data_IF_773643116793
#
_entry.id   IF_773643116793
#
_cell.length_a   1.000
_cell.length_b   1.000
_cell.length_c   1.000
_cell.angle_alpha   90.00
_cell.angle_beta   90.00
_cell.angle_gamma   90.00
#
_symmetry.space_group_name_H-M   'P 1'
#
loop_
_entity.id
_entity.type
_entity.pdbx_description
1 polymer ?
#
# COMPACT_ATOMS: atom_id res chain seq x y z
N UNK A 1 4.18 -56.26 14.32
CA UNK A 1 3.54 -55.84 15.95
C UNK A 1 4.45 -54.47 15.77
N UNK A 2 4.20 -53.66 16.90
CA UNK A 2 4.52 -52.35 16.72
C UNK A 2 4.73 -51.67 15.35
N UNK A 3 3.56 -50.25 15.36
CA UNK A 3 3.28 -49.31 15.82
C UNK A 3 4.28 -48.33 16.81
N UNK A 4 3.88 -47.05 16.33
CA UNK A 4 4.00 -45.86 16.50
C UNK A 4 5.19 -44.98 16.20
N UNK A 5 5.07 -43.79 16.20
CA UNK A 5 4.57 -42.13 16.07
C UNK A 5 5.28 -41.40 16.11
N UNK A 6 5.12 -40.15 15.16
CA UNK A 6 5.58 -38.79 15.05
C UNK A 6 6.86 -38.65 15.57
N UNK A 7 7.70 -37.63 14.41
CA UNK A 7 7.42 -36.35 14.76
C UNK A 7 8.26 -35.56 13.62
N UNK A 8 7.35 -34.99 13.20
CA UNK A 8 7.64 -33.65 12.25
C UNK A 8 8.43 -32.67 12.69
N UNK A 9 10.12 -32.53 13.18
CA UNK A 9 10.32 -31.69 13.75
C UNK A 9 10.71 -30.38 13.11
N UNK A 10 9.53 -29.34 13.47
CA UNK A 10 9.54 -28.06 13.75
C UNK A 10 10.68 -27.88 14.77
N UNK A 11 12.01 -27.53 14.05
CA UNK A 11 12.91 -26.56 14.82
C UNK A 11 14.17 -26.31 14.03
N UNK A 12 14.30 -25.60 12.98
CA UNK A 12 15.13 -24.75 12.76
C UNK A 12 15.17 -23.05 12.13
N UNK A 13 14.51 -22.82 12.84
CA UNK A 13 14.18 -21.11 12.90
C UNK A 13 15.35 -20.97 13.69
N UNK A 14 16.75 -20.86 13.11
CA UNK A 14 17.91 -20.34 13.56
C UNK A 14 18.05 -18.80 13.27
N UNK A 15 17.93 -18.29 14.75
CA UNK A 15 17.64 -16.74 14.47
C UNK A 15 19.26 -16.22 13.85
N UNK A 16 19.73 -15.53 12.64
CA UNK A 16 20.67 -14.59 12.26
C UNK A 16 20.73 -14.44 10.89
N UNK A 17 19.11 -14.76 9.75
CA UNK A 17 18.69 -14.62 8.35
C UNK A 17 18.36 -13.10 8.06
N UNK A 18 18.80 -11.97 7.93
CA UNK A 18 18.26 -10.83 7.75
C UNK A 18 18.09 -10.84 6.30
N UNK A 19 18.68 -11.81 5.30
CA UNK A 19 19.16 -11.99 4.13
C UNK A 19 18.48 -12.88 2.95
N UNK A 20 17.45 -12.81 2.82
CA UNK A 20 16.38 -13.32 1.68
C UNK A 20 17.86 -13.42 0.63
N UNK A 21 18.38 -14.16 -0.04
CA UNK A 21 19.81 -14.45 -1.15
C UNK A 21 20.12 -13.36 -2.14
N UNK A 22 19.10 -12.46 -1.97
CA UNK A 22 19.22 -11.13 -3.47
C UNK A 22 19.38 -9.88 -2.71
N UNK A 23 19.03 -9.39 -1.99
CA UNK A 23 18.89 -8.08 -1.46
C UNK A 23 19.42 -8.06 0.14
N UNK A 24 20.33 -7.10 0.39
CA UNK A 24 20.87 -6.88 1.68
C UNK A 24 20.54 -5.28 2.21
N UNK A 25 19.61 -5.32 2.84
CA UNK A 25 19.46 -3.42 3.90
C UNK A 25 20.57 -3.00 4.43
N UNK A 26 20.77 -1.78 4.22
CA UNK A 26 22.34 -1.52 4.99
C UNK A 26 21.96 -1.39 6.44
N UNK A 27 23.13 -1.32 7.06
CA UNK A 27 23.56 -1.47 8.48
C UNK A 27 22.34 -0.23 9.11
N UNK A 28 22.27 0.81 8.10
CA UNK A 28 21.19 1.98 8.72
C UNK A 28 20.30 1.89 8.96
N UNK A 29 19.14 1.35 7.74
CA UNK A 29 18.17 0.99 8.06
C UNK A 29 17.98 0.21 8.51
N UNK A 30 18.24 -0.92 9.43
CA UNK A 30 18.01 -1.58 10.15
C UNK A 30 18.19 -0.85 11.53
N UNK A 31 19.13 0.11 11.99
CA UNK A 31 19.31 0.76 13.67
C UNK A 31 19.07 2.01 13.40
N UNK A 32 18.39 2.64 12.55
CA UNK A 32 17.40 3.98 12.39
C UNK A 32 16.21 3.78 13.35
N UNK A 33 15.58 3.03 13.59
CA UNK A 33 14.19 2.57 13.98
C UNK A 33 14.05 3.22 15.85
N UNK A 34 15.28 3.27 16.23
CA UNK A 34 14.66 3.90 17.61
C UNK A 34 14.53 5.01 17.64
N UNK A 35 15.30 6.00 16.46
CA UNK A 35 15.53 7.62 16.73
C UNK A 35 14.79 8.16 15.68
N UNK A 36 13.82 7.55 14.65
CA UNK A 36 12.97 7.35 14.11
C UNK A 36 11.72 7.51 15.26
N UNK A 37 11.46 6.74 16.02
CA UNK A 37 9.98 6.79 17.18
C UNK A 37 10.36 7.49 17.67
N UNK A 38 11.64 8.51 18.31
CA UNK A 38 11.58 9.57 19.01
C UNK A 38 10.94 10.90 18.17
N UNK A 39 12.19 11.10 17.27
CA UNK A 39 11.12 11.88 16.32
C UNK A 39 9.91 11.54 15.99
N UNK A 40 9.10 10.34 15.69
CA UNK A 40 7.64 10.45 15.58
C UNK A 40 7.03 10.58 17.01
N UNK A 41 7.30 10.52 18.21
CA UNK A 41 6.77 11.18 19.03
C UNK A 41 7.39 12.91 19.42
N UNK A 42 8.00 13.09 18.74
CA UNK A 42 8.59 14.93 18.72
C UNK A 42 7.49 15.69 18.11
N UNK A 43 6.96 14.94 17.01
CA UNK A 43 6.21 15.84 15.67
C UNK A 43 5.21 15.06 16.11
N UNK A 44 4.85 13.99 16.36
CA UNK A 44 2.92 13.25 16.78
C UNK A 44 2.49 14.44 17.66
N UNK A 45 3.06 14.26 19.18
CA UNK A 45 2.40 15.19 20.06
C UNK A 45 2.08 16.52 19.67
N UNK A 46 2.29 17.59 19.09
CA UNK A 46 2.02 18.36 18.74
C UNK A 46 0.81 18.35 17.48
N UNK A 47 1.03 17.67 16.23
CA UNK A 47 0.14 17.63 15.38
C UNK A 47 -1.16 16.62 16.14
N UNK A 48 -0.84 15.99 17.75
CA UNK A 48 -2.24 15.33 17.84
C UNK A 48 -3.79 16.21 18.02
N UNK A 49 -3.53 17.54 18.31
CA UNK A 49 -4.57 18.37 18.51
C UNK A 49 -5.08 18.55 17.08
N UNK A 50 -4.39 19.05 15.85
CA UNK A 50 -4.74 18.81 14.90
C UNK A 50 -5.72 17.80 13.82
N UNK A 51 -4.77 16.72 13.89
CA UNK A 51 -5.49 15.16 14.09
C UNK A 51 -6.81 14.86 15.09
N UNK A 52 -7.10 15.31 15.86
CA UNK A 52 -8.19 15.22 16.37
C UNK A 52 -9.39 16.00 16.10
N UNK A 53 -8.68 17.63 15.41
CA UNK A 53 -9.77 18.34 14.86
C UNK A 53 -10.49 18.12 13.51
N UNK A 54 -9.36 17.47 12.58
CA UNK A 54 -9.37 16.62 11.69
C UNK A 54 -10.53 15.60 11.69
N UNK A 55 -10.73 14.94 12.27
CA UNK A 55 -10.72 13.65 12.37
C UNK A 55 -12.55 14.02 13.38
N UNK A 56 -12.84 15.07 13.81
CA UNK A 56 -13.80 15.70 14.26
C UNK A 56 -14.81 16.17 13.04
N UNK A 57 -14.18 17.11 12.15
CA UNK A 57 -14.67 17.81 11.00
C UNK A 57 -15.39 16.76 9.91
N UNK A 58 -14.75 15.63 9.77
CA UNK A 58 -15.06 14.04 9.28
C UNK A 58 -16.31 13.56 9.42
N UNK A 59 -16.11 13.61 10.92
CA UNK A 59 -17.53 13.30 11.55
C UNK A 59 -18.30 13.90 11.46
N UNK A 60 -18.44 15.18 11.48
CA UNK A 60 -19.50 16.48 11.48
C UNK A 60 -20.01 16.65 9.73
N UNK A 61 -19.11 16.37 9.24
CA UNK A 61 -19.53 16.78 7.48
C UNK A 61 -19.50 14.97 7.07
N UNK A 62 -19.96 13.98 7.77
CA UNK A 62 -20.08 11.98 6.99
C UNK A 62 -20.64 11.46 8.12
N UNK A 63 -21.40 10.81 8.05
CA UNK A 63 -21.67 9.70 8.92
C UNK A 63 -20.68 8.55 9.24
N UNK A 64 -20.37 8.43 10.57
CA UNK A 64 -19.38 7.23 10.53
C UNK A 64 -18.25 7.67 11.44
N UNK A 65 -17.19 6.58 11.75
CA UNK A 65 -16.37 6.83 12.49
C UNK A 65 -15.41 7.77 11.58
N UNK A 66 -14.53 9.00 11.91
CA UNK A 66 -13.79 9.92 11.17
C UNK A 66 -12.05 8.96 11.01
N UNK A 67 -11.94 8.34 12.07
CA UNK A 67 -11.03 6.96 11.60
C UNK A 67 -11.23 6.17 10.75
N UNK A 68 -10.31 5.71 9.39
CA UNK A 68 -9.85 4.56 8.43
C UNK A 68 -9.49 3.92 9.21
N UNK A 69 -9.34 2.16 8.82
CA UNK A 69 -8.09 1.57 9.50
C UNK A 69 -8.49 0.98 8.33
N UNK A 70 -6.98 -0.19 7.93
CA UNK A 70 -6.80 -0.66 7.05
C UNK A 70 -5.31 -2.00 7.21
N UNK A 71 -6.01 -3.11 7.19
CA UNK A 71 -4.37 -3.85 7.46
C UNK A 71 -3.61 -3.88 6.49
N UNK A 72 -2.66 -3.77 6.49
CA UNK A 72 -1.23 -3.47 5.59
C UNK A 72 -0.32 -4.86 5.95
N UNK A 73 0.75 -5.16 4.56
CA UNK A 73 1.54 -6.20 4.88
C UNK A 73 3.18 -5.24 5.47
N UNK A 74 3.77 -5.58 6.61
CA UNK A 74 5.20 -4.71 7.04
C UNK A 74 6.01 -5.53 6.88
N UNK A 75 6.83 -5.40 8.03
CA UNK A 75 8.46 -6.01 8.19
C UNK A 75 7.99 -7.81 8.50
N UNK A 76 8.75 -8.17 7.16
CA UNK A 76 9.17 -9.82 7.30
C UNK A 76 7.76 -10.25 6.72
N UNK A 77 6.77 -9.07 5.88
CA UNK A 77 5.10 -10.19 5.77
C UNK A 77 4.66 -10.06 6.83
N UNK A 78 4.93 -9.70 8.17
CA UNK A 78 3.77 -9.21 8.68
C UNK A 78 2.67 -8.20 9.03
N UNK A 79 1.42 -8.34 9.77
CA UNK A 79 0.81 -7.80 9.27
C UNK A 79 0.22 -6.04 10.27
N UNK A 80 0.20 -5.52 9.88
CA UNK A 80 -0.36 -4.26 11.08
C UNK A 80 -1.34 -3.07 10.15
N UNK A 81 -2.20 -2.93 11.51
CA UNK A 81 -3.15 -1.69 11.32
C UNK A 81 -2.85 -0.49 10.81
N UNK A 82 -3.01 -0.02 9.63
CA UNK A 82 -2.42 1.31 9.45
C UNK A 82 -3.88 2.25 9.51
N UNK A 83 -3.47 3.59 10.34
CA UNK A 83 -4.23 4.31 10.48
C UNK A 83 -4.34 5.86 9.85
N UNK A 84 -5.93 6.05 8.90
CA UNK A 84 -5.60 7.37 8.18
C UNK A 84 -6.95 8.30 9.00
N UNK A 85 -7.03 9.20 8.07
CA UNK A 85 -8.26 10.07 8.09
C UNK A 85 -9.49 9.34 6.82
N UNK A 86 -10.91 9.13 7.55
CA UNK A 86 -11.62 9.19 6.50
C UNK A 86 -11.58 10.14 5.50
N UNK A 87 -11.37 9.37 4.52
CA UNK A 87 -11.27 10.50 2.95
C UNK A 87 -12.97 10.37 1.95
N UNK A 88 -12.92 8.99 2.36
CA UNK A 88 -14.42 8.18 1.40
C UNK A 88 -15.30 7.96 2.41
N UNK A 89 -16.50 7.62 1.65
CA UNK A 89 -17.51 7.17 1.93
C UNK A 89 -17.54 6.17 3.03
N UNK A 90 -18.18 5.56 4.04
CA UNK A 90 -18.84 4.46 4.62
C UNK A 90 -18.75 3.31 4.18
N UNK A 91 -19.30 3.68 3.10
CA UNK A 91 -20.04 2.42 2.12
C UNK A 91 -18.89 2.25 0.87
N UNK A 92 -17.91 2.96 0.63
CA UNK A 92 -17.28 3.24 -0.59
C UNK A 92 -16.53 1.89 -1.16
N UNK A 93 -16.25 0.59 -0.16
CA UNK A 93 -16.31 -0.78 -0.63
C UNK A 93 -17.42 -1.68 -0.72
N UNK A 94 -18.58 -1.35 -0.42
CA UNK A 94 -19.35 -2.66 -0.24
C UNK A 94 -19.79 -3.01 -1.22
N UNK A 95 -19.76 -2.46 -2.49
CA UNK A 95 -20.03 -3.04 -4.27
C UNK A 95 -18.78 -2.97 -5.22
N UNK A 96 -17.47 -2.63 -4.82
CA UNK A 96 -16.04 -3.02 -5.58
C UNK A 96 -14.87 -3.71 -4.54
N UNK A 97 -15.44 -4.37 -3.82
CA UNK A 97 -14.38 -4.48 -3.08
C UNK A 97 -12.93 -3.70 -2.74
N UNK A 98 -11.39 -4.84 -2.70
CA UNK A 98 -10.68 -3.75 -1.99
C UNK A 98 -9.70 -3.61 -3.21
N UNK A 99 -10.10 -2.72 -4.55
CA UNK A 99 -9.52 -1.87 -5.12
C UNK A 99 -8.51 -0.61 -5.32
N UNK A 100 -7.78 -0.54 -6.35
CA UNK A 100 -7.10 0.97 -6.03
C UNK A 100 -7.85 2.05 -6.06
N UNK A 101 -7.41 3.56 -6.03
CA UNK A 101 -8.49 4.63 -5.48
C UNK A 101 -8.03 5.15 -7.20
N UNK A 102 -9.07 5.73 -7.94
CA UNK A 102 -8.90 6.15 -9.27
C UNK A 102 -8.25 8.00 -8.94
N UNK A 103 -8.01 8.34 -9.80
CA UNK A 103 -7.49 9.91 -9.94
C UNK A 103 -9.24 10.96 -9.54
N UNK A 104 -10.07 10.20 -10.06
CA UNK A 104 -11.55 10.92 -9.88
C UNK A 104 -12.68 9.58 -8.66
N UNK A 105 -11.83 9.58 -8.38
CA UNK A 105 -13.06 8.27 -7.44
C UNK A 105 -14.36 9.60 -6.87
N UNK A 106 -15.80 8.77 -7.07
CA UNK A 106 -16.98 9.28 -6.68
C UNK A 106 -16.90 9.02 -5.06
N UNK A 107 -16.09 7.86 -4.35
CA UNK A 107 -16.24 7.63 -2.91
C UNK A 107 -15.89 8.84 -2.24
N UNK A 108 -15.52 9.45 -2.45
CA UNK A 108 -14.42 10.40 -2.26
C UNK A 108 -15.20 11.69 -1.54
N UNK A 109 -15.36 12.04 -0.35
CA UNK A 109 -16.17 13.43 0.54
C UNK A 109 -15.68 14.90 0.16
N UNK A 110 -15.95 15.83 -0.19
CA UNK A 110 -15.30 16.65 -0.59
C UNK A 110 -14.47 17.45 0.92
N UNK A 111 -14.47 17.05 1.82
CA UNK A 111 -13.64 17.61 2.49
C UNK A 111 -12.75 16.59 2.55
N UNK A 112 -13.04 15.08 2.14
CA UNK A 112 -11.83 13.90 1.77
C UNK A 112 -10.83 14.56 0.79
N UNK A 113 -11.55 15.36 -0.41
CA UNK A 113 -10.96 15.52 -1.43
C UNK A 113 -9.63 16.43 -1.15
N UNK A 114 -10.19 17.45 0.06
CA UNK A 114 -9.07 17.97 0.57
C UNK A 114 -8.10 17.68 1.35
N UNK A 115 -8.30 16.54 2.17
CA UNK A 115 -7.50 16.00 3.03
C UNK A 115 -6.72 14.84 1.86
N UNK A 116 -7.09 14.20 0.93
CA UNK A 116 -6.40 13.65 0.52
C UNK A 116 -5.09 14.80 -0.64
N UNK A 117 -5.85 15.51 -0.79
CA UNK A 117 -4.76 16.94 -1.43
C UNK A 117 -3.51 17.06 -1.33
N UNK A 118 -4.09 17.51 0.50
CA UNK A 118 -2.80 18.08 1.48
C UNK A 118 -2.10 16.98 1.52
N UNK A 119 -2.46 15.67 2.11
CA UNK A 119 -2.25 14.57 2.77
C UNK A 119 -2.36 14.15 3.77
N UNK A 120 -3.49 15.62 4.32
CA UNK A 120 -3.66 15.54 5.88
C UNK A 120 -4.43 14.00 6.36
N UNK A 121 -4.66 13.53 5.60
CA UNK A 121 -5.35 12.03 5.52
C UNK A 121 -4.61 11.42 6.53
N UNK A 122 -3.43 11.08 5.71
CA UNK A 122 -2.07 10.25 5.88
C UNK A 122 -1.51 10.65 7.58
N UNK A 123 -1.72 11.69 8.18
CA UNK A 123 -0.79 12.13 9.28
C UNK A 123 -1.31 11.27 10.80
N UNK A 124 -2.17 10.42 11.15
CA UNK A 124 -2.40 9.57 11.76
C UNK A 124 -1.64 8.05 11.71
N UNK A 125 -0.75 8.14 10.54
CA UNK A 125 0.09 7.03 10.54
C UNK A 125 1.39 7.23 11.47
N UNK A 126 1.63 8.33 11.45
CA UNK A 126 2.52 9.26 12.47
C UNK A 126 2.63 7.87 14.03
N UNK A 127 1.29 7.63 14.33
CA UNK A 127 1.07 6.74 15.64
C UNK A 127 1.87 5.22 15.12
N UNK A 128 1.29 4.89 14.05
CA UNK A 128 2.37 3.94 13.48
C UNK A 128 3.36 3.93 13.40
N UNK A 129 4.40 5.20 13.28
CA UNK A 129 5.64 5.26 13.13
C UNK A 129 6.49 5.43 15.13
N UNK A 130 5.20 6.02 15.74
CA UNK A 130 5.36 5.47 17.39
C UNK A 130 5.93 4.21 17.43
N UNK A 131 4.18 3.27 17.18
CA UNK A 131 4.39 1.95 17.55
C UNK A 131 5.47 0.85 17.07
N UNK A 132 6.12 1.54 16.23
CA UNK A 132 7.14 0.79 15.67
C UNK A 132 7.01 -0.48 14.21
N UNK A 133 5.63 0.02 13.89
CA UNK A 133 5.01 -0.90 12.66
C UNK A 133 5.49 -0.14 11.62
N UNK A 134 6.10 1.16 11.56
CA UNK A 134 6.44 1.92 10.23
C UNK A 134 7.79 2.65 10.30
N UNK A 135 8.18 3.08 9.49
CA UNK A 135 8.78 4.23 9.20
C UNK A 135 9.29 5.68 8.76
N UNK A 136 9.63 6.55 8.18
CA UNK A 136 9.06 7.91 8.05
C UNK A 136 9.44 7.62 6.28
N UNK A 137 10.80 6.73 5.83
CA UNK A 137 11.45 6.77 4.88
C UNK A 137 11.66 4.75 4.57
N UNK A 138 10.83 4.64 3.64
CA UNK A 138 11.03 3.47 3.30
C UNK A 138 9.60 2.62 2.16
N UNK A 139 9.64 1.54 1.74
CA UNK A 139 8.44 1.06 0.92
C UNK A 139 7.28 1.30 1.37
N UNK A 140 6.66 1.45 0.63
CA UNK A 140 4.50 2.11 1.21
C UNK A 140 4.17 0.34 1.31
N UNK A 141 3.81 0.18 2.06
CA UNK A 141 2.66 -1.01 2.38
C UNK A 141 1.72 -1.34 2.00
N UNK A 142 1.75 -2.35 1.20
CA UNK A 142 0.59 -2.82 0.53
C UNK A 142 -0.93 -3.94 1.22
N UNK A 143 -1.53 -3.65 0.74
CA UNK A 143 -3.05 -4.76 1.46
C UNK A 143 -2.46 -6.04 0.99
N UNK A 144 -3.19 -6.82 1.98
CA UNK A 144 -2.84 -8.17 2.29
C UNK A 144 -3.62 -8.80 1.04
N UNK A 145 -4.83 -8.73 0.41
CA UNK A 145 -5.21 -9.36 -0.77
C UNK A 145 -4.38 -8.72 -1.94
N UNK A 146 -3.99 -7.95 -2.21
CA UNK A 146 -3.27 -7.37 -3.19
C UNK A 146 -1.66 -7.91 -3.15
N UNK A 147 -0.74 -8.26 -2.09
CA UNK A 147 0.15 -8.64 -2.32
C UNK A 147 0.12 -10.05 -2.80
N UNK A 148 -0.79 -11.10 -2.11
CA UNK A 148 -1.60 -12.18 -2.47
C UNK A 148 -1.49 -12.65 -3.86
N UNK A 149 -1.71 -11.75 -4.82
CA UNK A 149 -2.26 -11.39 -5.90
C UNK A 149 -0.70 -10.53 -6.80
N UNK A 150 0.14 -9.83 -6.17
CA UNK A 150 0.86 -9.49 -6.61
C UNK A 150 2.57 -10.43 -6.35
N UNK A 151 2.32 -11.23 -5.38
CA UNK A 151 3.78 -12.11 -5.22
C UNK A 151 4.52 -13.20 -6.24
N UNK A 152 3.39 -14.41 -6.83
CA UNK A 152 3.27 -15.04 -8.15
C UNK A 152 3.73 -13.78 -9.64
N UNK A 153 3.11 -12.67 -9.59
CA UNK A 153 3.32 -12.10 -10.93
C UNK A 153 4.93 -11.10 -10.63
N UNK A 154 5.43 -10.63 -9.65
CA UNK A 154 6.26 -9.98 -9.81
C UNK A 154 7.63 -10.50 -8.53
N UNK A 155 8.55 -11.10 -9.52
CA UNK A 155 9.63 -11.94 -9.39
C UNK A 155 10.60 -10.42 -7.94
N UNK A 156 10.63 -11.61 -6.65
CA UNK A 156 11.47 -10.83 -5.62
C UNK A 156 10.65 -9.54 -5.12
N UNK A 157 9.40 -9.85 -5.27
CA UNK A 157 8.03 -8.77 -4.40
C UNK A 157 8.14 -8.69 -2.73
N UNK A 158 8.38 -9.88 -2.02
CA UNK A 158 8.52 -9.78 -0.62
C UNK A 158 9.67 -9.25 -0.56
N UNK A 159 11.38 -9.33 -1.35
CA UNK A 159 12.62 -8.34 -0.80
C UNK A 159 12.03 -7.51 -0.08
N UNK A 160 11.30 -6.38 -0.73
CA UNK A 160 10.51 -5.51 0.25
C UNK A 160 10.43 -5.38 1.55
N UNK A 161 9.78 -6.50 2.20
CA UNK A 161 9.54 -6.63 3.16
C UNK A 161 10.85 -6.82 4.16
N UNK A 162 11.89 -6.81 4.02
CA UNK A 162 12.69 -6.89 4.39
C UNK A 162 13.62 -5.70 5.61
N UNK A 163 12.74 -4.49 5.26
CA UNK A 163 12.91 -3.35 6.37
C UNK A 163 11.31 -2.94 6.53
N UNK A 164 11.30 -1.84 7.53
CA UNK A 164 10.33 -1.39 7.56
C UNK A 164 9.20 -0.58 6.91
N UNK A 165 8.09 -0.74 6.77
CA UNK A 165 7.64 0.52 5.36
C UNK A 165 7.45 1.66 5.80
N UNK A 166 7.12 2.49 4.69
CA UNK A 166 7.49 4.06 4.95
C UNK A 166 6.27 4.83 4.72
N UNK A 167 6.00 5.64 5.34
CA UNK A 167 4.77 6.58 5.24
C UNK A 167 5.27 7.65 4.03
N UNK A 168 6.88 8.02 3.31
CA UNK A 168 6.92 7.98 2.04
C UNK A 168 7.96 7.22 1.89
N UNK A 169 8.62 7.41 0.21
CA UNK A 169 9.12 6.01 -0.02
C UNK A 169 10.21 6.78 -1.60
N UNK A 170 11.51 5.81 -2.05
CA UNK A 170 11.60 6.61 -3.80
C UNK A 170 10.55 6.24 -4.17
N UNK A 171 10.25 4.97 -4.39
CA UNK A 171 9.09 4.68 -5.49
C UNK A 171 7.49 6.06 -4.87
N UNK A 172 7.25 6.39 -4.27
CA UNK A 172 5.97 7.31 -3.90
C UNK A 172 6.65 8.34 -4.73
N UNK A 173 8.08 8.82 -4.07
CA UNK A 173 8.71 10.23 -4.85
C UNK A 173 9.05 10.11 -6.81
N UNK A 174 8.71 8.89 -6.98
CA UNK A 174 9.50 8.86 -8.16
C UNK A 174 8.30 8.44 -9.51
N UNK A 175 7.58 7.84 -8.79
CA UNK A 175 6.48 7.05 -9.96
C UNK A 175 4.91 7.63 -9.50
N UNK A 176 4.37 7.14 -10.63
CA UNK A 176 3.04 7.60 -10.87
C UNK A 176 2.16 6.06 -10.36
N UNK A 177 0.75 6.22 -9.27
CA UNK A 177 0.31 5.34 -8.85
C UNK A 177 0.08 4.00 -9.55
N UNK A 178 0.07 3.30 -9.24
CA UNK A 178 0.06 2.25 -10.12
C UNK A 178 -1.25 1.46 -10.89
N UNK A 179 -0.65 1.45 -11.97
CA UNK A 179 -2.20 0.78 -12.56
C UNK A 179 -1.91 -0.53 -13.64
N UNK A 180 -0.62 -0.84 -13.66
CA UNK A 180 -0.56 -2.44 -14.38
C UNK A 180 0.70 -2.86 -13.72
N UNK A 181 0.91 -4.33 -13.70
CA UNK A 181 1.89 -4.84 -13.25
C UNK A 181 3.36 -4.60 -13.60
N UNK A 182 3.62 -4.19 -14.96
CA UNK A 182 4.60 -2.91 -15.12
C UNK A 182 4.99 -2.13 -13.73
N UNK A 183 3.96 -1.53 -13.59
CA UNK A 183 4.50 -0.21 -12.55
C UNK A 183 4.82 -0.68 -11.27
N UNK A 184 3.97 -1.65 -10.99
CA UNK A 184 4.45 -2.52 -10.19
C UNK A 184 6.23 -3.21 -9.93
N UNK A 185 6.72 -3.08 -11.20
CA UNK A 185 7.83 -3.94 -11.52
C UNK A 185 8.75 -2.33 -11.23
N UNK A 186 8.83 -1.61 -11.79
CA UNK A 186 9.54 -0.55 -11.49
C UNK A 186 9.15 0.00 -10.13
N UNK A 187 8.30 0.07 -9.27
CA UNK A 187 8.10 0.39 -7.96
C UNK A 187 8.93 -0.74 -7.11
N UNK A 188 8.63 -2.26 -7.39
CA UNK A 188 9.35 -2.94 -6.58
C UNK A 188 11.19 -2.32 -6.92
N UNK A 189 11.28 -2.25 -8.09
CA UNK A 189 12.84 -2.46 -8.31
C UNK A 189 13.05 -0.71 -7.75
N UNK A 190 12.69 0.43 -7.34
CA UNK A 190 12.93 1.19 -6.82
C UNK A 190 12.85 1.09 -5.20
N UNK A 191 12.18 0.66 -4.67
CA UNK A 191 12.28 0.19 -3.02
C UNK A 191 13.36 -0.75 -2.99
N UNK A 192 13.47 -1.79 -3.52
CA UNK A 192 14.89 -2.52 -3.26
C UNK A 192 16.05 -1.06 -3.70
N UNK A 193 16.42 -0.68 -4.44
CA UNK A 193 16.96 0.60 -4.81
C UNK A 193 17.35 1.07 -3.50
N UNK A 194 16.11 1.68 -2.68
CA UNK A 194 16.27 2.25 -1.47
C UNK A 194 16.64 1.71 -0.39
N UNK A 195 16.09 0.12 -0.32
CA UNK A 195 16.59 -0.97 0.95
C UNK A 195 18.30 -0.68 0.71
N UNK A 196 18.98 -0.82 -0.24
CA UNK A 196 20.24 -1.47 -0.73
C UNK A 196 21.38 -0.26 -0.68
N UNK A 197 20.72 1.28 -0.31
CA UNK A 197 21.43 2.53 -0.60
C UNK A 197 21.00 3.05 0.44
N UNK A 198 20.00 3.22 1.41
CA UNK A 198 19.24 3.45 2.55
C UNK A 198 20.71 4.02 3.41
N UNK A 199 20.58 5.24 3.98
CA UNK A 199 21.51 6.68 4.50
C UNK A 199 21.04 7.54 4.99
N UNK A 200 21.01 8.40 6.06
CA UNK A 200 21.09 9.17 6.76
C UNK A 200 20.46 10.80 5.55
N UNK A 201 21.29 10.75 5.07
CA UNK A 201 21.48 11.94 3.84
C UNK A 201 20.19 10.89 2.87
N UNK A 202 20.18 9.98 2.31
CA UNK A 202 19.26 9.74 1.53
C UNK A 202 18.08 10.05 2.21
N UNK A 203 17.29 9.93 2.62
CA UNK A 203 16.28 9.93 4.01
C UNK A 203 15.87 11.18 4.15
N UNK A 204 16.96 11.64 4.47
CA UNK A 204 16.35 13.78 4.22
C UNK A 204 16.34 14.48 2.68
N UNK A 205 16.75 13.45 2.00
CA UNK A 205 16.29 14.14 0.49
C UNK A 205 15.19 13.54 0.11
N UNK A 206 14.70 12.30 0.43
CA UNK A 206 13.66 11.93 0.13
C UNK A 206 12.54 12.38 1.04
N UNK A 207 12.74 13.23 2.41
CA UNK A 207 11.68 14.09 3.00
C UNK A 207 11.79 14.83 2.27
N UNK A 208 12.77 16.31 2.04
CA UNK A 208 13.04 17.01 1.34
C UNK A 208 11.85 17.17 0.35
N UNK A 209 12.10 16.11 -0.60
CA UNK A 209 11.27 16.04 -1.75
C UNK A 209 9.49 15.55 -1.50
N UNK A 210 9.71 14.41 -0.51
CA UNK A 210 7.83 14.78 -0.61
C UNK A 210 7.48 16.17 0.20
N UNK A 211 8.40 17.33 0.58
CA UNK A 211 7.52 18.28 1.38
C UNK A 211 7.16 19.10 0.19
N UNK A 212 8.79 19.37 -0.69
CA UNK A 212 8.57 20.17 -1.57
C UNK A 212 7.29 20.10 -2.39
N UNK A 213 7.03 18.34 -3.19
CA UNK A 213 5.76 17.63 -3.41
C UNK A 213 4.44 18.52 -2.90
N UNK A 214 3.95 18.30 -1.71
CA UNK A 214 3.06 18.96 -1.05
C UNK A 214 2.94 20.06 -0.88
N UNK A 215 4.11 21.19 -1.12
CA UNK A 215 4.27 22.68 -0.88
C UNK A 215 3.62 22.93 -2.48
N UNK A 216 3.91 21.46 -3.60
CA UNK A 216 3.15 21.95 -5.12
C UNK A 216 4.17 22.38 -6.14
N UNK A 217 5.72 21.59 -5.66
CA UNK A 217 6.73 21.89 -6.83
C UNK A 217 6.25 20.45 -7.73
N UNK A 218 6.30 20.47 -8.79
CA UNK A 218 5.93 19.13 -9.61
C UNK A 218 7.43 18.09 -9.31
N UNK A 219 6.61 16.89 -9.03
CA UNK A 219 7.65 15.52 -9.00
C UNK A 219 8.93 15.46 -9.50
N UNK A 220 8.92 16.22 -10.81
CA UNK A 220 10.57 15.38 -11.66
C UNK A 220 11.17 16.75 -11.51
N UNK A 221 10.96 17.97 -10.98
CA UNK A 221 12.32 18.90 -10.73
C UNK A 221 12.63 18.76 -9.21
N UNK A 222 11.52 18.55 -7.85
CA UNK A 222 12.12 18.24 -6.44
C UNK A 222 13.12 16.97 -6.91
N UNK A 223 12.92 15.77 -7.47
CA UNK A 223 13.80 14.89 -7.54
C UNK A 223 14.71 15.05 -8.30
N UNK A 224 14.61 15.97 -9.15
CA UNK A 224 15.96 16.17 -9.91
C UNK A 224 17.16 16.46 -9.08
N UNK A 225 16.40 18.05 -8.68
CA UNK A 225 17.05 19.24 -7.57
C UNK A 225 17.51 18.45 -6.34
N UNK A 226 16.79 17.78 -5.97
CA UNK A 226 17.60 16.71 -4.60
C UNK A 226 18.40 15.79 -4.83
N UNK A 227 18.70 15.37 -6.46
CA UNK A 227 19.03 14.35 -6.82
C UNK A 227 18.80 12.89 -6.44
N UNK A 228 17.63 12.41 -5.89
CA UNK A 228 16.76 11.57 -5.79
C UNK A 228 16.14 11.00 -7.03
N UNK A 229 16.96 9.89 -7.83
CA UNK A 229 16.99 9.55 -8.76
C UNK A 229 16.83 8.17 -8.82
N UNK A 230 16.06 7.10 -9.77
CA UNK A 230 16.00 5.98 -9.62
C UNK A 230 16.82 5.55 -10.14
N UNK A 231 17.19 3.94 -10.10
CA UNK A 231 18.35 3.50 -10.70
C UNK A 231 18.18 3.70 -12.42
N UNK A 232 19.45 3.23 -13.00
CA UNK A 232 19.52 3.70 -14.23
C UNK A 232 18.96 2.29 -15.00
N UNK A 233 18.97 1.19 -14.48
CA UNK A 233 17.86 -0.10 -14.87
C UNK A 233 16.55 0.45 -15.22
N UNK A 234 15.89 1.20 -14.69
CA UNK A 234 14.60 1.53 -14.69
C UNK A 234 14.03 3.14 -16.01
N UNK A 235 15.06 3.71 -15.55
CA UNK A 235 15.10 5.01 -16.28
C UNK A 235 15.63 4.67 -17.77
N UNK A 236 16.53 3.68 -18.13
CA UNK A 236 17.08 3.16 -19.53
C UNK A 236 16.39 2.82 -20.58
N UNK A 237 14.81 2.45 -20.27
CA UNK A 237 13.87 2.16 -21.33
C UNK A 237 13.64 3.70 -22.04
N UNK A 238 14.27 3.78 -22.85
CA UNK A 238 14.01 5.05 -24.14
C UNK A 238 12.51 5.22 -24.60
N UNK A 239 11.16 5.25 -23.43
CA UNK A 239 10.17 5.84 -24.23
C UNK A 239 9.61 6.34 -23.30
N UNK A 240 9.83 7.55 -23.13
CA UNK A 240 8.47 8.62 -22.13
C UNK A 240 7.63 8.95 -23.27
N UNK A 241 6.68 9.13 -22.78
CA UNK A 241 5.73 8.83 -21.33
C UNK A 241 4.61 7.88 -22.28
N UNK A 242 5.36 6.68 -21.58
CA UNK A 242 4.12 5.51 -21.31
C UNK A 242 3.16 6.43 -19.73
N UNK A 243 2.64 7.36 -19.38
CA UNK A 243 1.62 7.28 -18.44
C UNK A 243 1.34 6.24 -18.41
N UNK A 244 1.29 5.05 -16.87
CA UNK A 244 0.81 4.50 -16.57
C UNK A 244 -0.96 5.21 -17.32
N UNK A 245 -1.54 4.51 -17.85
CA UNK A 245 -2.58 4.64 -18.48
C UNK A 245 -3.69 4.17 -17.85
N UNK A 246 -5.04 5.10 -17.28
CA UNK A 246 -5.59 3.91 -17.08
C UNK A 246 -6.50 2.92 -17.92
N UNK A 247 -6.67 1.91 -17.65
CA UNK A 247 -7.51 0.90 -18.45
C UNK A 247 -8.75 1.73 -18.77
N UNK A 248 -8.70 1.62 -20.09
CA UNK A 248 -9.49 2.10 -20.83
C UNK A 248 -10.22 0.89 -20.89
N UNK A 249 -11.37 0.38 -20.71
CA UNK A 249 -12.24 -0.78 -20.74
C UNK A 249 -13.16 -0.14 -21.97
N UNK A 250 -12.63 -0.20 -23.32
CA UNK A 250 -12.42 -0.52 -24.38
C UNK A 250 -13.32 -1.61 -24.88
N UNK A 251 -14.58 -1.87 -25.21
CA UNK A 251 -14.78 -3.50 -25.74
C UNK A 251 -14.21 -3.32 -27.14
N UNK A 252 -13.78 -5.37 -26.81
CA UNK A 252 -13.04 -5.55 -27.85
C UNK A 252 -13.57 -5.81 -29.46
N UNK A 253 -12.47 -5.83 -30.39
CA UNK A 253 -12.35 -6.67 -32.16
C UNK A 253 -11.54 -7.78 -31.46
N UNK A 254 -11.61 -8.77 -32.13
CA UNK A 254 -11.04 -10.07 -31.96
C UNK A 254 -9.37 -10.59 -32.15
N UNK A 255 -9.50 -11.65 -31.62
CA UNK A 255 -8.41 -12.40 -32.22
C UNK A 255 -6.78 -11.88 -31.69
N UNK A 256 -5.85 -12.65 -31.05
CA UNK A 256 -5.72 -14.25 -30.49
C UNK A 256 -4.90 -14.18 -29.33
N UNK A 257 -4.56 -15.27 -28.72
CA UNK A 257 -4.36 -15.58 -27.45
C UNK A 257 -5.09 -14.66 -26.13
N UNK A 258 -6.23 -14.22 -25.94
CA UNK A 258 -6.54 -14.01 -25.02
C UNK A 258 -7.26 -14.56 -24.27
N UNK A 259 -7.00 -16.18 -24.47
CA UNK A 259 -8.28 -16.97 -23.42
C UNK A 259 -8.07 -17.62 -22.40
N UNK A 260 -7.01 -17.67 -22.18
CA UNK A 260 -6.54 -17.97 -20.46
C UNK A 260 -6.88 -16.80 -19.39
N UNK A 261 -6.55 -15.63 -19.64
CA UNK A 261 -6.62 -14.55 -19.18
C UNK A 261 -8.49 -13.88 -18.91
N UNK A 262 -8.99 -13.78 -20.22
CA UNK A 262 -9.88 -13.23 -19.72
C UNK A 262 -11.40 -14.68 -19.24
N UNK A 263 -10.88 -15.35 -19.45
CA UNK A 263 -11.35 -16.69 -18.31
C UNK A 263 -11.41 -16.54 -17.10
N UNK A 264 -9.88 -16.23 -16.62
CA UNK A 264 -9.91 -15.82 -14.98
C UNK A 264 -10.50 -14.79 -15.00
N UNK A 265 -10.48 -13.40 -15.99
CA UNK A 265 -11.49 -12.13 -15.26
C UNK A 265 -13.30 -12.19 -15.09
N UNK A 266 -13.49 -13.51 -16.12
CA UNK A 266 -15.00 -13.72 -15.89
C UNK A 266 -15.08 -14.00 -14.43
N UNK A 267 -14.37 -15.34 -14.09
CA UNK A 267 -14.25 -16.20 -12.76
C UNK A 267 -14.49 -15.36 -11.90
N UNK A 268 -13.18 -13.89 -11.61
CA UNK A 268 -13.30 -13.01 -10.68
C UNK A 268 -14.64 -12.33 -10.53
N UNK A 269 -15.37 -12.43 -11.79
CA UNK A 269 -16.91 -11.46 -11.74
C UNK A 269 -17.88 -11.99 -11.63
N UNK A 270 -18.30 -13.82 -11.78
CA UNK A 270 -19.12 -14.16 -11.45
C UNK A 270 -18.97 -15.76 -10.15
N UNK A 271 -17.66 -15.04 -9.62
CA UNK A 271 -17.85 -16.02 -7.86
C UNK A 271 -18.72 -15.16 -7.13
N UNK A 272 -18.36 -13.27 -7.12
CA UNK A 272 -19.01 -12.44 -6.44
C UNK A 272 -20.23 -12.13 -6.54
N UNK A 273 -21.38 -12.68 -7.69
CA UNK A 273 -23.01 -12.63 -7.80
C UNK A 273 -23.15 -14.27 -7.25
N UNK A 274 -22.84 -15.51 -7.94
CA UNK A 274 -23.22 -16.18 -7.49
C UNK A 274 -23.66 -16.77 -5.62
N UNK A 275 -22.75 -16.14 -4.91
CA UNK A 275 -22.85 -16.49 -2.92
C UNK A 275 -23.73 -15.34 -3.12
N UNK A 276 -24.03 -14.11 -3.48
CA UNK A 276 -25.16 -13.23 -3.09
C UNK A 276 -27.04 -13.50 -3.14
N UNK A 277 -27.13 -14.38 -4.59
CA UNK A 277 -28.12 -14.91 -5.12
C UNK A 277 -29.17 -16.07 -4.27
N UNK A 278 -27.93 -16.91 -4.05
CA UNK A 278 -28.70 -18.09 -3.14
C UNK A 278 -28.92 -18.07 -1.48
N UNK A 279 -27.97 -16.71 -0.91
CA UNK A 279 -28.41 -16.19 0.54
C UNK A 279 -29.33 -15.68 0.81
N UNK A 280 -30.19 -14.52 -0.45
CA UNK A 280 -31.40 -13.97 -0.27
C UNK A 280 -32.55 -15.08 -0.66
N UNK A 281 -32.34 -15.89 -1.56
CA UNK A 281 -33.07 -16.46 -2.23
C UNK A 281 -33.70 -17.42 -0.29
N UNK A 282 -32.32 -17.81 0.09
CA UNK A 282 -32.40 -19.02 1.65
C UNK A 282 -33.43 -18.07 2.57
N UNK A 283 -32.98 -16.67 2.88
CA UNK A 283 -33.75 -15.86 3.99
C UNK A 283 -34.97 -15.36 3.52
N UNK A 284 -35.71 -15.46 2.59
CA UNK A 284 -36.79 -14.99 2.20
C UNK A 284 -37.68 -16.63 2.33
N UNK A 285 -37.27 -17.81 2.13
CA UNK A 285 -38.03 -18.91 3.06
C UNK A 285 -38.50 -18.94 4.48
N UNK A 286 -38.02 -18.66 5.15
CA UNK A 286 -38.74 -19.08 6.68
C UNK A 286 -39.23 -18.06 7.53
N UNK A 287 -39.85 -17.17 6.60
CA UNK A 287 -41.23 -16.07 7.28
C UNK A 287 -42.43 -17.39 7.35
N UNK A 288 -42.59 -17.80 8.55
CA UNK A 288 -43.85 -19.02 8.83
C UNK A 288 -44.73 -17.81 9.21
N UNK A 289 -45.51 -17.89 8.11
CA UNK A 289 -47.27 -17.20 8.71
C UNK A 289 -47.77 -18.24 10.29
N UNK A 290 -48.08 -17.72 10.96
CA UNK A 290 -48.96 -18.05 12.06
C UNK A 290 -50.42 -18.03 11.84
N UNK A 291 -50.98 -19.14 11.84
CA UNK A 291 -52.44 -19.37 11.89
C UNK A 291 -52.89 -19.02 13.17
#
# INVERSE_FOLDING_TARGET
>A
MSATTEAVTLSAVREGEACSKEVCATPYALRKRPFVRVIGVVIGVPLAPIVLLLVLLVRLTSSGPGLYRQRRVGLHGEEFTIYKIRSMRQDAETLSGPVWAAKKDARVTPLGRFLRYSHLDELPQILNVIRGDMDFVGPRPERPEIVEDLVPLVDGYQNRHVVLPGITGLAQVNLEPDQEIECVRKKVAADLHYIENASLYYDLRLLSATILRVLGLRYQHGARLLRVTLPRSIRGGAQQPNKCQPAEVSRPDMLDDTVAVQALCDTIVDRSLGSLIDDEIAARSEVRVPR
#
